data_IF_067658535049
#
_entry.id   IF_067658535049
#
_cell.length_a   1.000
_cell.length_b   1.000
_cell.length_c   1.000
_cell.angle_alpha   90.00
_cell.angle_beta   90.00
_cell.angle_gamma   90.00
#
_symmetry.space_group_name_H-M   'P 1'
#
loop_
_entity.id
_entity.type
_entity.pdbx_description
1 polymer ?
#
# COMPACT_ATOMS: atom_id res chain seq x y z
N UNK A 1 -7.05 -34.87 -1.91
CA UNK A 1 -6.02 -35.22 -0.30
C UNK A 1 -5.30 -33.49 -0.66
N UNK A 2 -5.94 -32.54 0.09
CA UNK A 2 -5.15 -31.26 0.35
C UNK A 2 -4.68 -31.29 1.68
N UNK A 3 -3.17 -31.72 1.51
CA UNK A 3 -2.54 -31.26 2.80
C UNK A 3 -2.01 -30.03 3.49
N UNK A 4 -2.45 -29.80 4.40
CA UNK A 4 -2.63 -28.57 4.98
C UNK A 4 -1.02 -27.93 5.40
N UNK A 5 -0.33 -27.45 4.12
CA UNK A 5 0.86 -26.59 4.68
C UNK A 5 1.05 -25.82 5.43
N UNK A 6 1.69 -26.11 6.52
CA UNK A 6 1.82 -25.40 7.73
C UNK A 6 2.93 -24.36 7.40
N UNK A 7 3.08 -23.43 6.45
CA UNK A 7 4.19 -22.62 6.64
C UNK A 7 4.64 -21.47 7.07
N UNK A 8 4.94 -21.88 7.94
CA UNK A 8 5.62 -20.58 9.38
C UNK A 8 6.78 -20.20 8.92
N UNK A 9 7.20 -18.71 8.32
CA UNK A 9 8.19 -18.40 8.71
C UNK A 9 7.98 -17.29 10.12
N UNK A 10 9.63 -17.44 10.08
CA UNK A 10 9.66 -16.28 11.46
C UNK A 10 9.06 -15.21 11.84
N UNK A 11 7.58 -14.70 11.06
CA UNK A 11 6.73 -13.66 11.72
C UNK A 11 5.66 -14.07 10.54
N UNK A 12 5.79 -14.23 9.53
CA UNK A 12 4.76 -15.10 9.19
C UNK A 12 3.93 -13.88 8.15
N UNK A 13 4.20 -13.10 8.29
CA UNK A 13 3.08 -11.38 7.72
C UNK A 13 3.92 -11.40 6.15
N UNK A 14 4.80 -12.00 5.62
CA UNK A 14 5.29 -11.72 4.40
C UNK A 14 5.73 -12.46 3.24
N UNK A 15 6.73 -13.74 3.61
CA UNK A 15 6.55 -14.84 2.67
C UNK A 15 5.38 -15.53 2.91
N UNK A 16 4.51 -16.01 3.76
CA UNK A 16 3.55 -16.73 3.93
C UNK A 16 2.69 -16.37 3.37
N UNK A 17 2.02 -14.83 3.56
CA UNK A 17 1.10 -14.29 2.72
C UNK A 17 1.06 -14.09 1.37
N UNK A 18 2.39 -14.19 0.86
CA UNK A 18 2.55 -14.28 -0.78
C UNK A 18 2.31 -15.45 -0.87
N UNK A 19 2.82 -16.84 -0.23
CA UNK A 19 2.72 -18.24 -0.92
C UNK A 19 1.11 -18.66 -0.84
N UNK A 20 0.36 -18.15 0.52
CA UNK A 20 -0.76 -18.66 0.68
C UNK A 20 -1.56 -17.75 -0.74
N UNK A 21 -1.43 -16.75 -0.88
CA UNK A 21 -2.35 -15.92 -1.32
C UNK A 21 -2.18 -16.43 -2.83
N UNK A 22 -1.21 -16.51 -3.46
CA UNK A 22 -1.07 -17.43 -4.76
C UNK A 22 -1.38 -18.52 -5.04
N UNK A 23 -1.00 -19.47 -3.98
CA UNK A 23 -1.56 -20.56 -4.05
C UNK A 23 -2.98 -20.85 -4.27
N UNK A 24 -3.98 -20.12 -3.33
CA UNK A 24 -5.72 -19.42 -3.86
C UNK A 24 -5.46 -19.29 -4.46
N UNK A 25 -4.69 -18.17 -5.51
CA UNK A 25 -5.06 -17.38 -6.90
C UNK A 25 -5.17 -18.65 -7.85
N UNK A 26 -3.77 -19.59 -7.88
CA UNK A 26 -3.78 -20.73 -8.79
C UNK A 26 -4.92 -22.12 -8.29
N UNK A 27 -5.46 -22.06 -6.93
CA UNK A 27 -6.67 -23.56 -7.22
C UNK A 27 -8.15 -23.11 -7.05
N UNK A 28 -8.37 -21.90 -6.69
CA UNK A 28 -9.45 -21.44 -6.96
C UNK A 28 -9.87 -20.19 -8.04
N UNK A 29 -10.19 -20.56 -9.28
CA UNK A 29 -10.99 -19.36 -9.94
C UNK A 29 -11.69 -18.35 -9.78
N UNK A 30 -11.84 -18.08 -8.80
CA UNK A 30 -13.01 -16.78 -8.13
C UNK A 30 -12.37 -16.30 -7.71
N UNK A 31 -11.03 -16.05 -7.07
CA UNK A 31 -9.94 -14.98 -6.91
C UNK A 31 -9.37 -14.21 -8.06
N UNK A 32 -9.57 -14.65 -9.68
CA UNK A 32 -8.92 -14.60 -10.88
C UNK A 32 -10.56 -13.23 -11.45
N UNK A 33 -11.21 -13.44 -10.26
CA UNK A 33 -12.39 -12.08 -10.75
C UNK A 33 -11.91 -10.75 -9.86
N UNK A 34 -12.46 -9.99 -9.94
CA UNK A 34 -12.33 -8.64 -10.01
C UNK A 34 -12.44 -8.83 -8.10
N UNK A 35 -13.35 -9.33 -7.75
CA UNK A 35 -14.31 -9.00 -6.43
C UNK A 35 -13.37 -10.21 -5.71
N UNK A 36 -12.79 -11.24 -6.47
CA UNK A 36 -12.20 -12.18 -5.74
C UNK A 36 -11.33 -12.15 -5.39
N UNK A 37 -10.07 -11.20 -6.35
CA UNK A 37 -8.86 -10.47 -6.21
C UNK A 37 -9.52 -9.68 -5.27
N UNK A 38 -10.19 -8.43 -4.55
CA UNK A 38 -10.31 -8.10 -3.67
C UNK A 38 -10.67 -8.96 -2.31
N UNK A 39 -11.39 -9.68 -2.33
CA UNK A 39 -11.53 -10.60 -1.10
C UNK A 39 -10.17 -10.93 -0.60
N UNK A 40 -9.72 -11.52 -1.72
CA UNK A 40 -7.87 -12.04 -1.39
C UNK A 40 -7.21 -10.98 -1.08
N UNK A 41 -7.06 -9.66 -1.23
CA UNK A 41 -5.86 -8.56 -0.77
C UNK A 41 -6.88 -8.53 0.65
N UNK A 42 -8.08 -8.39 0.74
CA UNK A 42 -8.82 -8.32 2.21
C UNK A 42 -8.43 -9.61 2.85
N UNK A 43 -8.50 -10.35 2.98
CA UNK A 43 -7.99 -11.56 3.73
C UNK A 43 -6.76 -11.88 3.67
N UNK A 44 -6.07 -12.07 2.99
CA UNK A 44 -4.38 -12.33 3.10
C UNK A 44 -3.57 -11.23 3.39
N UNK A 45 -3.53 -9.64 3.10
CA UNK A 45 -2.80 -9.14 3.15
C UNK A 45 -3.44 -7.75 4.45
N UNK A 46 -4.66 -7.47 4.15
CA UNK A 46 -5.06 -6.34 5.00
C UNK A 46 -5.51 -7.28 6.27
N UNK A 47 -6.16 -8.09 6.65
CA UNK A 47 -6.51 -8.75 7.72
C UNK A 47 -5.38 -9.97 9.04
N UNK A 48 -4.15 -10.48 7.59
CA UNK A 48 -3.26 -11.15 8.31
C UNK A 48 -2.42 -9.91 9.11
N UNK A 49 -2.55 -8.53 8.73
CA UNK A 49 -1.69 -7.54 9.27
C UNK A 49 0.01 -7.10 8.44
N UNK A 50 -0.16 -7.51 7.57
CA UNK A 50 1.02 -7.37 6.52
C UNK A 50 1.41 -5.40 6.89
N UNK A 51 2.61 -5.43 7.37
CA UNK A 51 2.86 -4.10 8.27
C UNK A 51 3.42 -3.01 6.81
N UNK A 52 1.90 -2.59 6.62
CA UNK A 52 2.19 -1.82 4.95
C UNK A 52 3.11 -0.66 5.71
N UNK A 53 2.54 -0.25 6.14
CA UNK A 53 3.26 1.44 6.88
C UNK A 53 5.07 1.08 6.52
N UNK A 54 5.13 0.41 7.78
CA UNK A 54 6.80 -0.13 7.76
C UNK A 54 7.39 -0.49 6.32
N UNK A 55 7.12 -0.98 5.46
CA UNK A 55 7.09 -1.50 4.10
C UNK A 55 7.36 -0.82 2.96
N UNK A 56 6.00 -0.14 3.22
CA UNK A 56 5.88 1.43 2.00
C UNK A 56 6.87 2.66 3.01
N UNK A 57 7.66 2.80 3.84
CA UNK A 57 7.99 3.72 4.23
C UNK A 57 7.74 5.32 5.05
N UNK A 58 6.10 4.66 5.39
CA UNK A 58 5.19 5.73 5.94
C UNK A 58 5.32 6.18 7.09
N UNK A 59 5.67 7.36 7.23
CA UNK A 59 5.93 7.37 9.01
C UNK A 59 4.32 7.08 9.73
N UNK A 60 4.53 5.78 10.36
CA UNK A 60 3.33 5.62 11.71
C UNK A 60 3.76 6.32 12.27
N UNK A 61 2.35 6.90 12.94
CA UNK A 61 1.87 7.75 13.82
C UNK A 61 2.30 6.86 15.45
N UNK A 62 3.46 7.34 15.76
CA UNK A 62 3.94 7.10 17.14
C UNK A 62 3.39 7.70 18.15
N UNK A 63 2.37 7.30 19.12
CA UNK A 63 1.72 8.22 20.11
C UNK A 63 2.23 9.61 20.38
N UNK A 64 1.48 10.45 19.78
CA UNK A 64 2.38 11.90 20.42
C UNK A 64 1.48 12.94 18.96
N UNK A 65 0.43 13.10 19.17
CA UNK A 65 -0.23 14.84 18.65
C UNK A 65 0.05 15.08 17.46
N UNK A 66 -0.95 15.05 16.51
CA UNK A 66 -1.13 16.04 15.28
C UNK A 66 -1.69 15.21 13.85
N UNK A 67 -2.57 15.08 13.48
CA UNK A 67 -2.70 15.30 12.23
C UNK A 67 -2.07 15.42 11.51
N UNK A 68 -1.21 14.15 11.01
CA UNK A 68 -0.26 14.48 9.66
C UNK A 68 -0.86 13.75 8.34
N UNK A 69 -2.16 13.13 8.30
CA UNK A 69 -2.58 12.38 7.45
C UNK A 69 -3.21 14.08 6.60
N UNK A 70 -2.98 14.87 6.55
CA UNK A 70 -3.21 16.52 6.03
C UNK A 70 -2.09 16.78 5.07
N UNK A 71 -0.53 16.66 5.49
CA UNK A 71 0.44 16.73 4.80
C UNK A 71 1.03 15.88 3.78
N UNK A 72 0.50 14.83 3.81
CA UNK A 72 0.57 13.94 2.37
C UNK A 72 -0.43 13.71 1.47
N UNK A 73 -1.49 14.96 1.52
CA UNK A 73 -2.64 15.85 0.40
C UNK A 73 -1.71 16.94 -0.77
N UNK A 74 -1.22 17.61 -0.24
CA UNK A 74 -0.49 18.54 -0.90
C UNK A 74 0.56 18.22 -1.78
N UNK A 75 -0.10 18.68 -3.30
CA UNK A 75 0.99 18.19 -4.59
C UNK A 75 1.45 19.59 -4.54
N UNK A 76 3.03 18.99 -4.70
CA UNK A 76 3.74 20.19 -5.17
C UNK A 76 3.98 21.09 -5.83
N UNK A 77 2.97 22.12 -6.27
CA UNK A 77 3.23 23.16 -6.93
C UNK A 77 3.71 24.34 -6.51
N UNK A 78 5.17 24.60 -6.79
CA UNK A 78 5.94 25.25 -6.12
C UNK A 78 5.43 26.63 -6.08
N UNK A 79 5.82 27.29 -5.54
CA UNK A 79 5.88 28.91 -5.16
C UNK A 79 7.00 29.57 -4.93
N UNK A 80 7.78 30.36 -5.85
CA UNK A 80 8.79 31.63 -5.71
C UNK A 80 8.48 32.55 -5.23
N UNK A 81 9.45 33.31 -4.28
CA UNK A 81 9.55 34.64 -4.29
C UNK A 81 8.46 35.33 -3.02
N UNK A 82 8.79 35.78 -1.95
CA UNK A 82 9.74 36.65 -1.82
C UNK A 82 9.33 37.38 -0.54
N UNK A 83 11.00 37.67 0.22
CA UNK A 83 11.32 37.62 1.51
C UNK A 83 11.23 38.98 1.99
N UNK A 84 10.63 39.16 3.78
CA UNK A 84 11.68 40.28 4.60
C UNK A 84 12.38 40.03 5.34
N UNK A 85 13.87 40.39 5.41
CA UNK A 85 14.79 41.11 6.59
C UNK A 85 14.69 41.17 8.43
N UNK A 86 15.15 40.39 8.63
CA UNK A 86 16.26 40.93 9.76
C UNK A 86 15.55 41.56 10.96
N UNK A 87 16.16 40.78 11.78
CA UNK A 87 16.65 41.21 13.32
C UNK A 87 17.35 39.84 13.95
N UNK A 88 18.72 39.76 14.11
CA UNK A 88 19.64 40.17 14.93
C UNK A 88 19.67 39.09 16.56
N UNK A 89 20.95 38.41 16.32
CA UNK A 89 21.59 37.69 17.68
C UNK A 89 21.41 36.86 18.30
N UNK A 90 21.82 35.80 18.89
CA UNK A 90 22.02 34.51 19.26
C UNK A 90 22.68 33.03 18.83
N UNK A 91 23.86 33.36 18.71
CA UNK A 91 24.78 31.89 18.80
C UNK A 91 25.67 31.02 19.64
N UNK A 92 26.21 30.31 19.66
CA UNK A 92 25.74 28.92 19.70
C UNK A 92 25.65 27.75 20.71
N UNK A 93 24.95 26.67 20.66
CA UNK A 93 25.23 25.21 21.44
C UNK A 93 25.25 23.69 20.29
N UNK A 94 26.00 23.21 20.40
CA UNK A 94 26.46 22.10 19.73
C UNK A 94 25.84 20.92 19.59
N UNK A 95 25.55 19.67 18.58
CA UNK A 95 25.68 18.26 18.80
C UNK A 95 24.06 17.67 18.77
N UNK A 96 24.50 16.85 17.34
CA UNK A 96 23.62 15.46 17.34
C UNK A 96 22.08 14.94 17.35
N UNK A 97 21.57 15.35 15.86
CA UNK A 97 20.32 14.45 16.13
C UNK A 97 20.67 13.99 14.21
N UNK A 98 21.47 13.06 13.99
CA UNK A 98 21.30 12.48 12.56
C UNK A 98 21.63 11.35 12.52
N UNK A 99 20.13 10.55 12.95
CA UNK A 99 20.17 9.30 13.06
C UNK A 99 18.64 8.65 12.89
N UNK A 100 17.68 9.57 12.20
CA UNK A 100 16.34 8.94 12.38
C UNK A 100 15.95 8.77 11.28
N UNK A 101 17.00 8.98 10.24
CA UNK A 101 16.63 8.11 8.51
C UNK A 101 17.23 6.71 8.38
N UNK A 102 17.81 6.42 9.35
CA UNK A 102 18.45 5.01 8.95
C UNK A 102 18.19 3.92 9.45
N UNK A 103 16.69 3.67 10.42
CA UNK A 103 15.91 2.48 10.46
C UNK A 103 14.96 2.60 9.76
N UNK A 104 13.88 3.25 8.87
CA UNK A 104 13.03 3.10 7.79
C UNK A 104 13.22 2.48 7.10
N UNK A 105 14.75 2.74 6.59
CA UNK A 105 15.40 1.83 4.72
C UNK A 105 15.30 -0.11 5.20
N UNK A 106 15.65 -0.64 6.31
CA UNK A 106 16.14 -1.50 6.31
C UNK A 106 15.26 -2.23 6.44
N UNK A 107 13.32 -1.60 6.96
CA UNK A 107 12.43 -2.27 6.56
C UNK A 107 11.52 -2.48 5.75
N UNK A 108 11.94 -1.52 4.55
CA UNK A 108 11.00 -1.32 3.66
C UNK A 108 11.23 -2.35 2.64
N UNK A 109 10.43 -3.40 2.30
CA UNK A 109 10.12 -3.87 1.34
C UNK A 109 9.22 -4.35 0.56
N UNK A 110 9.31 -4.94 -1.25
CA UNK A 110 8.57 -4.53 -1.63
C UNK A 110 7.80 -5.92 -2.15
N UNK A 111 7.28 -6.30 -0.86
CA UNK A 111 6.69 -7.74 -0.53
C UNK A 111 5.21 -7.77 -1.82
N UNK A 112 4.82 -6.50 -1.59
CA UNK A 112 3.38 -6.89 -2.40
C UNK A 112 3.60 -6.79 -3.90
N UNK A 113 4.49 -5.55 -4.40
CA UNK A 113 4.92 -5.76 -5.60
C UNK A 113 5.64 -6.70 -6.45
N UNK A 114 6.30 -7.57 -5.45
CA UNK A 114 6.76 -9.01 -5.81
C UNK A 114 5.61 -10.08 -5.96
N UNK A 115 4.51 -9.94 -5.18
CA UNK A 115 3.55 -10.38 -5.04
C UNK A 115 3.22 -10.37 -6.71
N UNK A 116 2.53 -9.39 -6.98
CA UNK A 116 1.55 -8.55 -8.26
C UNK A 116 2.85 -9.09 -9.58
N UNK A 117 3.94 -9.14 -9.48
CA UNK A 117 4.54 -9.42 -10.29
C UNK A 117 4.52 -10.70 -11.02
N UNK A 118 4.26 -11.66 -9.67
CA UNK A 118 4.32 -13.46 -10.13
C UNK A 118 2.51 -13.54 -10.63
N UNK A 119 1.72 -12.90 -10.42
CA UNK A 119 0.36 -12.66 -10.98
C UNK A 119 0.26 -12.04 -12.49
N UNK A 120 1.21 -10.76 -12.45
CA UNK A 120 1.64 -10.55 -13.82
C UNK A 120 2.33 -11.58 -15.02
N UNK A 121 2.81 -12.37 -14.22
CA UNK A 121 3.60 -13.35 -15.42
C UNK A 121 2.60 -14.85 -15.42
N UNK A 122 2.23 -15.20 -14.14
CA UNK A 122 0.55 -15.97 -14.32
C UNK A 122 -0.24 -15.42 -15.58
N UNK A 123 -0.50 -14.20 -15.65
CA UNK A 123 -1.76 -13.35 -16.75
C UNK A 123 -1.13 -13.38 -18.05
N UNK A 124 0.31 -12.88 -18.45
CA UNK A 124 1.06 -13.58 -19.43
C UNK A 124 0.85 -14.65 -20.12
N UNK A 125 1.03 -15.39 -18.95
CA UNK A 125 1.11 -17.23 -19.43
C UNK A 125 -0.76 -17.77 -19.55
N UNK A 126 -1.63 -17.22 -19.00
CA UNK A 126 -2.84 -17.79 -18.96
C UNK A 126 -3.83 -16.28 -19.01
N UNK A 127 -4.08 -15.66 -20.41
CA UNK A 127 -4.58 -14.28 -20.13
C UNK A 127 -6.24 -14.53 -20.22
N UNK A 128 -6.80 -15.91 -20.85
CA UNK A 128 -7.95 -16.38 -20.47
C UNK A 128 -8.07 -16.73 -19.18
N UNK A 129 -7.53 -17.18 -17.88
CA UNK A 129 -7.63 -17.72 -16.92
C UNK A 129 -8.32 -16.41 -15.90
N UNK A 130 -7.82 -14.75 -16.32
CA UNK A 130 -7.98 -14.00 -15.39
C UNK A 130 -9.02 -13.07 -15.81
N UNK A 131 -10.26 -12.30 -15.22
CA UNK A 131 -10.86 -11.86 -15.65
C UNK A 131 -10.45 -10.07 -15.86
N UNK A 132 -9.65 -9.80 -15.27
CA UNK A 132 -8.51 -8.56 -15.16
C UNK A 132 -7.16 -8.81 -15.80
N UNK A 133 -6.89 -7.34 -16.35
CA UNK A 133 -5.90 -7.43 -17.39
C UNK A 133 -4.22 -6.95 -16.55
N UNK A 134 -3.55 -6.99 -17.08
CA UNK A 134 -2.11 -6.20 -16.18
C UNK A 134 -2.37 -4.99 -15.99
N UNK A 135 -3.03 -3.89 -16.73
CA UNK A 135 -3.48 -2.58 -16.24
C UNK A 135 -4.01 -2.51 -14.76
N UNK A 136 -5.13 -3.52 -14.65
CA UNK A 136 -5.58 -3.46 -13.29
C UNK A 136 -4.63 -3.84 -12.30
N UNK A 137 -3.76 -4.34 -12.44
CA UNK A 137 -2.54 -4.38 -11.42
C UNK A 137 -1.35 -3.22 -11.31
N UNK A 138 -1.58 -2.47 -12.38
CA UNK A 138 -0.79 -1.24 -12.23
C UNK A 138 -2.00 -0.15 -11.71
N UNK A 139 -2.72 -0.34 -12.13
CA UNK A 139 -3.36 1.24 -11.43
C UNK A 139 -3.93 0.64 -10.09
N UNK A 140 -4.13 -0.88 -9.32
CA UNK A 140 -3.68 -0.80 -7.89
C UNK A 140 -2.79 -0.85 -7.58
N UNK A 141 -1.48 -0.55 -8.22
CA UNK A 141 -0.46 -0.29 -7.09
C UNK A 141 0.17 1.06 -7.29
N UNK A 142 -0.79 1.86 -8.49
CA UNK A 142 -0.75 3.21 -7.76
C UNK A 142 -1.59 3.62 -7.34
N UNK A 143 -2.33 2.80 -6.57
CA UNK A 143 -3.77 3.47 -5.38
C UNK A 143 -2.75 2.98 -4.28
N UNK A 144 -2.01 2.00 -3.97
CA UNK A 144 -1.62 1.70 -3.23
C UNK A 144 -0.22 2.69 -2.55
N UNK A 145 0.37 2.78 -3.92
CA UNK A 145 1.59 3.81 -3.81
C UNK A 145 1.29 5.18 -2.99
N UNK A 146 0.36 5.60 -3.94
CA UNK A 146 -0.10 6.67 -3.64
C UNK A 146 -0.35 7.18 -2.30
N UNK A 147 -1.10 6.18 -1.20
CA UNK A 147 -1.15 6.69 0.18
C UNK A 147 -2.57 7.34 0.24
N UNK A 148 -3.64 7.01 -1.22
CA UNK A 148 -4.74 8.45 -1.24
C UNK A 148 -5.76 7.48 -0.28
N UNK A 149 -5.56 6.38 0.00
CA UNK A 149 -6.91 5.31 0.08
C UNK A 149 -6.55 4.46 1.30
N UNK A 150 -7.36 4.79 2.57
CA UNK A 150 -6.64 4.21 3.87
C UNK A 150 -6.58 2.89 3.99
N UNK A 151 -6.89 1.99 2.91
CA UNK A 151 -7.35 0.24 3.24
C UNK A 151 -5.90 0.07 3.35
N UNK A 152 -4.34 1.05 3.13
CA UNK A 152 -3.24 0.48 3.32
C UNK A 152 -2.49 1.18 4.02
N UNK A 153 -2.91 2.26 5.02
CA UNK A 153 -1.95 3.13 5.62
C UNK A 153 -1.61 2.34 6.88
N UNK A 154 -1.78 1.51 7.36
CA UNK A 154 -2.04 0.98 8.69
C UNK A 154 -1.39 -0.74 8.82
N UNK A 155 -0.55 -0.76 9.89
CA UNK A 155 0.03 -2.28 10.02
C UNK A 155 -0.82 -3.16 10.23
N UNK A 156 -1.67 -2.67 11.21
CA UNK A 156 -2.89 -4.20 11.38
C UNK A 156 -4.21 -3.80 11.34
N UNK A 157 -5.30 -4.69 11.19
CA UNK A 157 -7.04 -4.31 11.19
C UNK A 157 -7.01 -3.52 12.43
N UNK A 158 -6.65 -3.71 13.53
CA UNK A 158 -6.72 -2.81 14.55
C UNK A 158 -6.74 -1.58 14.86
N UNK A 159 -5.09 -1.18 13.86
CA UNK A 159 -4.93 0.11 14.03
C UNK A 159 -5.97 1.22 12.98
N UNK A 160 -6.69 -0.10 12.19
CA UNK A 160 -7.49 0.44 11.52
C UNK A 160 -8.39 0.92 11.84
N UNK A 161 -9.47 0.18 12.39
CA UNK A 161 -10.24 0.55 13.54
C UNK A 161 -10.06 1.73 14.16
N UNK A 162 -8.56 1.77 15.07
CA UNK A 162 -8.95 3.26 15.91
C UNK A 162 -8.61 3.99 15.55
N UNK A 163 -7.95 3.83 14.05
CA UNK A 163 -7.83 5.46 13.71
C UNK A 163 -9.17 5.78 12.44
N UNK A 164 -9.99 4.99 12.62
CA UNK A 164 -11.23 5.47 12.11
C UNK A 164 -11.38 5.81 10.53
N UNK A 165 -10.06 4.92 9.85
CA UNK A 165 -9.87 4.89 8.40
C UNK A 165 -10.84 5.02 7.51
N UNK A 166 -11.43 4.19 7.64
CA UNK A 166 -12.85 3.45 7.12
C UNK A 166 -13.99 4.82 7.41
N UNK A 167 -14.06 5.82 7.83
CA UNK A 167 -15.07 7.05 7.71
C UNK A 167 -14.06 7.79 7.35
N UNK A 168 -13.21 8.00 7.29
CA UNK A 168 -12.31 9.58 7.24
C UNK A 168 -11.58 9.17 5.78
N UNK A 169 -11.51 7.90 5.13
CA UNK A 169 -10.85 7.88 3.55
C UNK A 169 -11.81 6.83 2.98
N UNK A 170 -11.44 7.21 1.78
CA UNK A 170 -11.96 6.59 0.20
C UNK A 170 -11.77 5.37 0.48
N UNK A 171 -12.55 3.98 0.25
CA UNK A 171 -12.40 3.04 -0.36
C UNK A 171 -11.64 2.75 -1.86
N UNK A 172 -10.58 2.32 -1.86
CA UNK A 172 -9.77 2.22 -3.12
C UNK A 172 -10.80 1.31 -3.99
N UNK A 173 -11.36 0.19 -3.69
CA UNK A 173 -12.13 -0.64 -4.39
C UNK A 173 -13.15 -0.02 -5.13
N UNK A 174 -14.02 0.79 -4.56
CA UNK A 174 -14.84 1.61 -4.94
C UNK A 174 -14.24 2.68 -5.97
N UNK A 175 -12.80 3.44 -5.66
CA UNK A 175 -12.23 4.04 -6.84
C UNK A 175 -12.22 2.84 -8.37
N UNK A 176 -11.37 2.22 -7.78
CA UNK A 176 -11.18 0.92 -9.20
C UNK A 176 -12.43 0.60 -9.54
N UNK A 177 -13.28 0.23 -9.28
CA UNK A 177 -14.50 0.13 -10.16
C UNK A 177 -14.67 1.08 -10.69
N UNK A 178 -14.97 2.37 -10.42
CA UNK A 178 -14.66 3.40 -10.78
C UNK A 178 -13.88 3.82 -12.28
N UNK A 179 -12.70 3.70 -11.75
CA UNK A 179 -11.51 3.61 -12.64
C UNK A 179 -11.70 2.28 -14.08
N UNK A 180 -12.40 1.17 -13.92
CA UNK A 180 -12.37 0.53 -14.75
C UNK A 180 -13.45 0.44 -15.83
N UNK A 181 -14.95 1.42 -14.77
CA UNK A 181 -15.93 1.51 -15.37
C UNK A 181 -15.34 2.67 -16.81
N UNK A 182 -14.87 4.10 -15.84
CA UNK A 182 -14.89 4.83 -16.93
C UNK A 182 -13.64 4.96 -18.14
N UNK A 183 -12.60 3.33 -17.89
CA UNK A 183 -11.58 2.98 -18.68
C UNK A 183 -11.58 2.73 -20.20
N UNK A 184 -12.79 2.97 -20.78
CA UNK A 184 -13.63 3.19 -22.11
C UNK A 184 -13.04 4.51 -22.83
N UNK A 185 -12.96 5.61 -22.22
CA UNK A 185 -13.40 6.94 -22.47
C UNK A 185 -11.60 7.67 -22.08
N UNK A 186 -10.98 7.33 -22.14
CA UNK A 186 -9.32 8.08 -21.52
C UNK A 186 -8.10 7.63 -22.39
N UNK A 187 -7.61 8.51 -22.85
CA UNK A 187 -5.96 8.23 -23.84
C UNK A 187 -6.08 7.74 -24.55
N UNK A 188 -6.34 8.04 -26.15
CA UNK A 188 -5.69 7.99 -27.40
C UNK A 188 -5.06 9.13 -27.00
N UNK A 189 -3.52 9.24 -27.45
CA UNK A 189 -2.42 10.29 -27.74
C UNK A 189 -1.71 9.73 -28.72
#
# INVERSE_FOLDING_TARGET
MIFPLLCFCSDGWDRTTQLVSLACLLLDPYYRTFSGFQALVEKDWLAFGHPFAERMGVPTVSENGGSQYELLRQPSLGNLSSSPSRNTLGRPGPSSNSSVQSQTSNNTSPILLQWLDCISQLLRLYPSAFQFSSKFLVDFMDCVLSCRFGNFLCNSEREREQSGVTISCRCMWSHLANLRASGGSFHEH
#
